data_IF_010976911007
#
_entry.id   IF_010976911007
#
_cell.length_a   1.000
_cell.length_b   1.000
_cell.length_c   1.000
_cell.angle_alpha   90.00
_cell.angle_beta   90.00
_cell.angle_gamma   90.00
#
_symmetry.space_group_name_H-M   'P 1'
#
loop_
_entity.id
_entity.type
_entity.pdbx_description
1 polymer ?
#
# COMPACT_ATOMS: atom_id res chain seq x y z
N UNK A 1 27.75 -4.63 -15.67
CA UNK A 1 26.00 -5.22 -16.08
C UNK A 1 25.14 -4.12 -14.72
N UNK A 2 24.31 -3.02 -14.89
CA UNK A 2 23.25 -2.45 -14.15
C UNK A 2 22.44 -3.59 -13.26
N UNK A 3 22.21 -3.87 -12.32
CA UNK A 3 20.86 -4.80 -11.96
C UNK A 3 19.78 -3.94 -11.98
N UNK A 4 18.59 -3.69 -12.76
CA UNK A 4 17.28 -3.36 -12.05
C UNK A 4 16.53 -3.16 -10.88
N UNK A 5 16.52 -2.23 -10.45
CA UNK A 5 15.46 -2.38 -9.08
C UNK A 5 14.54 -2.59 -8.81
N UNK A 6 14.26 -3.93 -8.04
CA UNK A 6 12.87 -4.23 -8.27
C UNK A 6 11.91 -3.19 -7.68
N UNK A 7 10.40 -2.92 -7.95
CA UNK A 7 9.35 -2.17 -7.27
C UNK A 7 8.94 -2.47 -6.91
N UNK A 8 8.14 -1.89 -5.44
CA UNK A 8 7.73 -2.82 -4.56
C UNK A 8 6.56 -1.42 -4.19
N UNK A 9 5.35 -2.18 -3.98
CA UNK A 9 4.24 -1.07 -3.81
C UNK A 9 3.87 -1.11 -2.66
N UNK A 10 3.71 -0.63 -1.25
CA UNK A 10 3.18 -0.73 0.15
C UNK A 10 2.01 -0.03 0.09
N UNK A 11 1.06 -0.87 0.46
CA UNK A 11 -0.09 0.19 1.37
C UNK A 11 -0.27 1.61 2.30
N UNK A 12 -0.36 2.18 2.05
CA UNK A 12 -0.38 3.65 2.71
C UNK A 12 -1.02 3.95 3.14
N UNK A 13 -1.67 4.97 4.48
CA UNK A 13 -2.90 5.56 5.14
C UNK A 13 -2.27 7.11 5.27
N UNK A 14 -3.26 7.91 5.39
CA UNK A 14 -3.04 9.05 5.78
C UNK A 14 -3.51 9.23 6.84
N UNK A 15 -3.21 10.33 8.02
CA UNK A 15 -3.53 9.95 9.61
C UNK A 15 -4.93 10.45 9.66
N UNK A 16 -5.57 11.63 8.27
CA UNK A 16 -6.92 11.86 8.73
C UNK A 16 -7.55 10.86 8.32
N UNK A 17 -7.31 9.51 7.73
CA UNK A 17 -8.17 8.84 7.08
C UNK A 17 -8.24 7.65 8.41
N UNK A 18 -7.36 7.48 8.87
CA UNK A 18 -6.57 5.95 9.88
C UNK A 18 -7.87 5.68 10.26
N UNK A 19 -8.52 6.26 10.72
CA UNK A 19 -9.78 5.98 11.67
C UNK A 19 -10.90 4.90 10.86
N UNK A 20 -11.31 6.07 9.72
CA UNK A 20 -12.01 5.09 9.11
C UNK A 20 -11.42 3.99 7.93
N UNK A 21 -10.34 4.05 8.01
CA UNK A 21 -9.44 2.87 7.71
C UNK A 21 -10.19 1.76 8.27
N UNK A 22 -9.98 1.78 9.71
CA UNK A 22 -10.13 1.02 10.48
C UNK A 22 -11.69 0.26 10.69
N UNK A 23 -12.36 0.97 10.02
CA UNK A 23 -13.72 1.20 10.15
C UNK A 23 -14.29 -0.15 8.97
N UNK A 24 -13.71 0.39 7.97
CA UNK A 24 -13.85 -0.11 6.21
C UNK A 24 -13.13 -1.64 6.17
N UNK A 25 -12.15 -1.82 6.75
CA UNK A 25 -11.44 -3.24 6.32
C UNK A 25 -11.74 -4.29 7.18
N UNK A 26 -12.12 -4.95 6.02
CA UNK A 26 -12.68 -6.19 7.19
C UNK A 26 -11.70 -7.01 8.21
N UNK A 27 -10.17 -6.92 8.22
CA UNK A 27 -9.48 -7.34 8.97
C UNK A 27 -8.58 -6.30 9.81
N UNK A 28 -9.29 -5.69 10.17
CA UNK A 28 -9.20 -4.33 11.39
C UNK A 28 -8.29 -4.88 12.29
N UNK A 29 -9.09 -5.80 12.55
CA UNK A 29 -8.75 -6.24 14.23
C UNK A 29 -6.94 -7.00 13.98
N UNK A 30 -6.57 -6.78 12.39
CA UNK A 30 -4.67 -7.04 11.97
C UNK A 30 -4.07 -5.60 12.38
N UNK A 31 -4.68 -4.74 11.94
CA UNK A 31 -4.09 -3.53 11.99
C UNK A 31 -3.83 -3.10 13.35
N UNK A 32 -2.61 -1.75 13.38
CA UNK A 32 -2.46 -1.71 15.05
C UNK A 32 -3.54 -0.36 15.25
N UNK A 33 -3.80 -0.39 16.62
CA UNK A 33 -5.10 0.58 17.11
C UNK A 33 -4.47 1.95 16.46
N UNK A 34 -3.58 2.59 16.54
CA UNK A 34 -3.42 4.11 16.20
C UNK A 34 -2.18 3.93 14.87
N UNK A 35 -2.88 5.24 14.16
CA UNK A 35 -1.64 5.79 13.54
C UNK A 35 -0.41 5.97 13.40
N UNK A 36 0.15 6.12 14.67
CA UNK A 36 0.82 6.34 14.96
C UNK A 36 2.16 4.79 15.22
N UNK A 37 1.12 3.83 15.56
CA UNK A 37 1.79 2.39 15.75
C UNK A 37 1.64 1.86 14.25
N UNK A 38 0.74 2.19 13.42
CA UNK A 38 1.15 1.82 12.24
C UNK A 38 1.75 2.30 11.36
N UNK A 39 2.06 3.92 11.48
CA UNK A 39 3.72 4.40 10.61
C UNK A 39 4.78 4.21 11.18
N UNK A 40 4.88 3.71 12.21
CA UNK A 40 6.19 2.99 12.63
C UNK A 40 6.73 1.64 12.23
N UNK A 41 5.76 0.85 11.88
CA UNK A 41 5.59 -0.33 11.01
C UNK A 41 6.23 -0.14 9.76
N UNK A 42 5.23 0.38 8.99
CA UNK A 42 5.27 0.81 7.75
C UNK A 42 6.71 2.31 7.43
N UNK A 43 7.25 2.72 8.14
CA UNK A 43 8.38 2.99 7.79
C UNK A 43 9.43 2.58 8.08
N UNK A 44 9.59 1.75 9.39
CA UNK A 44 10.40 0.30 8.93
C UNK A 44 11.03 -0.42 8.07
N UNK A 45 9.39 -0.83 7.58
CA UNK A 45 9.12 -1.86 6.30
C UNK A 45 9.93 -1.12 5.30
N UNK A 46 9.59 0.27 4.87
CA UNK A 46 9.95 0.75 3.96
C UNK A 46 11.58 0.83 3.48
N UNK A 47 12.21 1.13 4.76
CA UNK A 47 13.41 1.43 5.04
C UNK A 47 14.18 0.56 4.83
N UNK A 48 13.73 -1.08 5.22
CA UNK A 48 13.97 -2.36 5.20
C UNK A 48 14.68 -2.58 3.59
N UNK A 49 13.22 -2.45 3.00
CA UNK A 49 13.18 -3.09 1.71
C UNK A 49 14.17 -1.30 0.89
N UNK A 50 14.03 -0.42 0.60
CA UNK A 50 15.03 0.69 0.72
C UNK A 50 16.55 0.04 0.67
N UNK A 51 16.50 -0.32 1.87
CA UNK A 51 18.07 -0.48 2.48
C UNK A 51 18.63 -1.86 1.19
N UNK A 52 17.89 -2.59 0.85
CA UNK A 52 17.71 -3.88 0.23
C UNK A 52 18.04 -3.25 -0.90
N UNK A 53 17.93 -2.27 -1.65
CA UNK A 53 17.88 -2.31 -2.95
C UNK A 53 16.89 -1.39 -3.84
N UNK A 54 15.14 -1.90 -3.07
CA UNK A 54 14.44 -2.16 -3.35
C UNK A 54 13.70 0.08 -4.10
N UNK A 55 12.62 0.10 -5.01
CA UNK A 55 12.22 1.33 -4.94
C UNK A 55 10.89 1.08 -4.41
N UNK A 56 10.42 1.84 -3.37
CA UNK A 56 9.26 1.59 -2.34
C UNK A 56 7.99 2.82 -2.80
N UNK A 57 7.25 2.27 -3.27
CA UNK A 57 6.42 2.92 -3.78
C UNK A 57 5.02 3.04 -2.92
N UNK A 58 4.48 4.35 -2.36
CA UNK A 58 3.70 4.15 -1.43
C UNK A 58 1.84 4.55 -2.60
N UNK A 59 1.29 3.54 -1.99
CA UNK A 59 0.14 3.04 -2.58
C UNK A 59 -1.36 3.61 -1.73
N UNK A 60 -1.16 5.12 -1.60
CA UNK A 60 -2.25 5.93 -0.59
C UNK A 60 -3.60 5.31 -0.91
N UNK A 61 -4.52 4.83 0.09
CA UNK A 61 -5.38 4.04 -0.30
C UNK A 61 -6.49 4.92 0.74
N UNK A 62 -7.78 5.82 -0.32
CA UNK A 62 -8.87 6.62 0.06
C UNK A 62 -9.53 5.54 0.91
N UNK A 63 -10.09 5.48 1.76
CA UNK A 63 -11.34 4.98 3.07
C UNK A 63 -12.55 5.33 1.74
N UNK A 64 -12.68 6.03 1.12
CA UNK A 64 -13.77 6.74 0.73
C UNK A 64 -14.16 5.65 -0.82
N UNK A 65 -13.18 5.52 -1.14
CA UNK A 65 -13.16 5.00 -2.46
C UNK A 65 -12.99 3.23 -2.58
N UNK A 66 -11.73 3.42 -1.91
CA UNK A 66 -11.08 1.40 -1.90
C UNK A 66 -12.39 0.26 -1.57
N UNK A 67 -13.08 0.86 -0.68
CA UNK A 67 -14.76 -0.69 -0.81
C UNK A 67 -15.03 -0.84 -1.98
N UNK A 68 -15.33 0.81 -2.69
CA UNK A 68 -15.75 -0.03 -4.13
C UNK A 68 -15.20 -0.46 -5.36
N UNK A 69 -13.68 0.09 -5.32
CA UNK A 69 -12.40 -0.55 -5.84
C UNK A 69 -12.84 -2.13 -5.86
N UNK A 70 -12.72 -2.50 -4.35
CA UNK A 70 -12.62 -3.46 -4.04
C UNK A 70 -13.54 -4.88 -5.14
N UNK A 71 -14.98 -4.06 -4.54
CA UNK A 71 -16.22 -4.56 -4.98
C UNK A 71 -16.38 -4.87 -6.45
N UNK A 72 -15.45 -4.13 -7.22
CA UNK A 72 -15.41 -4.02 -8.56
C UNK A 72 -14.93 -5.30 -9.15
N UNK A 73 -13.96 -5.48 -8.11
CA UNK A 73 -12.75 -6.99 -8.46
C UNK A 73 -13.24 -8.16 -8.22
N UNK A 74 -14.14 -8.00 -7.56
CA UNK A 74 -14.96 -9.59 -6.12
C UNK A 74 -13.81 -9.45 -4.83
N UNK A 75 -13.45 -8.38 -4.85
CA UNK A 75 -12.05 -8.56 -3.64
C UNK A 75 -12.90 -8.43 -2.49
N UNK A 76 -12.68 -8.68 -0.97
CA UNK A 76 -12.98 -8.62 0.10
C UNK A 76 -12.32 -7.40 0.81
N UNK A 77 -12.64 -6.62 1.36
CA UNK A 77 -11.85 -5.06 1.66
C UNK A 77 -10.58 -5.41 3.06
N UNK A 78 -9.68 -6.20 2.47
CA UNK A 78 -8.90 -6.88 3.37
C UNK A 78 -7.51 -6.61 2.63
N UNK A 79 -6.46 -7.35 3.74
CA UNK A 79 -4.95 -7.17 3.16
C UNK A 79 -4.88 -7.99 1.83
N UNK A 80 -5.75 -9.02 0.95
CA UNK A 80 -5.46 -9.36 -0.27
C UNK A 80 -5.10 -8.36 -1.01
N UNK A 81 -6.83 -7.34 -0.90
CA UNK A 81 -6.51 -5.94 -1.43
C UNK A 81 -6.21 -5.71 -1.76
N UNK A 82 -5.73 -5.27 -0.60
CA UNK A 82 -4.75 -3.73 -0.28
C UNK A 82 -3.23 -4.45 -1.23
N UNK A 83 -2.86 -5.33 -1.03
CA UNK A 83 -2.12 -6.09 -2.00
C UNK A 83 -1.54 -5.70 -3.30
N UNK A 84 -2.76 -6.49 -3.71
CA UNK A 84 -3.57 -6.10 -5.01
C UNK A 84 -3.34 -4.29 -5.22
N UNK A 85 -4.02 -3.63 -4.53
CA UNK A 85 -3.68 -2.57 -5.20
C UNK A 85 -2.29 -1.77 -4.91
N UNK A 86 -1.54 -2.25 -4.21
CA UNK A 86 -0.39 -2.11 -4.02
C UNK A 86 0.43 -2.31 -5.16
N UNK A 87 0.28 -3.77 -5.97
CA UNK A 87 0.84 -3.85 -7.01
C UNK A 87 0.35 -3.12 -8.09
N UNK A 88 -0.68 -2.53 -8.33
CA UNK A 88 -1.03 -1.96 -9.22
C UNK A 88 -0.36 -0.77 -9.40
N UNK A 89 -0.28 -0.29 -8.22
CA UNK A 89 0.70 0.95 -8.32
C UNK A 89 2.23 0.87 -8.34
N UNK A 90 2.55 0.02 -8.05
CA UNK A 90 4.17 -0.63 -8.59
C UNK A 90 4.09 -0.33 -9.97
N UNK A 91 3.39 -0.78 -10.45
CA UNK A 91 3.12 -1.26 -12.12
C UNK A 91 3.35 -0.38 -12.50
N UNK A 92 2.04 0.47 -12.31
CA UNK A 92 2.00 1.85 -12.76
C UNK A 92 3.14 2.75 -13.23
N UNK A 93 3.77 2.70 -11.71
CA UNK A 93 5.20 3.06 -11.35
C UNK A 93 6.28 3.04 -12.34
N UNK A 94 6.49 2.02 -12.93
CA UNK A 94 7.44 0.91 -13.56
C UNK A 94 6.93 2.06 -14.98
N UNK A 95 5.81 1.52 -15.61
CA UNK A 95 5.42 2.28 -16.93
C UNK A 95 5.40 3.47 -17.05
N UNK A 96 5.22 4.33 -15.97
CA UNK A 96 5.60 5.24 -16.02
C UNK A 96 7.10 6.21 -16.59
N UNK A 97 7.58 5.28 -15.92
CA UNK A 97 9.28 5.74 -15.89
C UNK A 97 9.54 5.04 -16.89
N UNK A 98 9.04 4.10 -17.53
CA UNK A 98 9.73 3.19 -18.60
C UNK A 98 9.28 3.59 -20.21
N UNK A 99 8.38 4.53 -20.30
CA UNK A 99 7.89 5.21 -21.22
C UNK A 99 8.68 6.61 -21.67
N UNK A 100 8.86 6.62 -22.82
CA UNK A 100 9.75 7.52 -23.58
C UNK A 100 8.40 8.27 -24.61
#
# INVERSE_FOLDING_TARGET
MEKQKSVIGLSWYRAEDYDVILGVMSDSHKLPDTFGEWLLKAENGEKELTATGHIVVRAVIDPKTFPDWCRFRNLNVDAKARMHFANIAAREYVDRHNSH
#
